data_IF_918461961252
#
_entry.id   IF_918461961252
#
_cell.length_a   1.000
_cell.length_b   1.000
_cell.length_c   1.000
_cell.angle_alpha   90.00
_cell.angle_beta   90.00
_cell.angle_gamma   90.00
#
_symmetry.space_group_name_H-M   'P 1'
#
loop_
_entity.id
_entity.type
_entity.pdbx_description
1 polymer ?
#
# COMPACT_ATOMS: atom_id res chain seq x y z
N UNK A 1 14.33 -27.29 -17.46
CA UNK A 1 13.78 -26.18 -16.70
C UNK A 1 14.45 -25.18 -15.89
N UNK A 2 14.93 -23.76 -16.42
CA UNK A 2 16.14 -23.19 -15.56
C UNK A 2 15.45 -22.33 -14.79
N UNK A 3 15.87 -22.65 -13.16
CA UNK A 3 15.49 -21.70 -12.27
C UNK A 3 16.50 -20.15 -12.13
N UNK A 4 15.43 -19.21 -12.43
CA UNK A 4 16.02 -17.87 -12.18
C UNK A 4 15.82 -17.82 -10.90
N UNK A 5 16.13 -17.46 -10.14
CA UNK A 5 15.88 -16.88 -8.63
C UNK A 5 15.90 -15.31 -9.05
N UNK A 6 14.61 -15.51 -8.28
CA UNK A 6 14.31 -13.54 -8.35
C UNK A 6 15.21 -12.92 -7.33
N UNK A 7 15.82 -12.30 -7.87
CA UNK A 7 16.32 -11.06 -7.11
C UNK A 7 15.57 -10.30 -5.86
N UNK A 8 15.23 -10.74 -4.60
CA UNK A 8 14.50 -10.58 -3.40
C UNK A 8 13.32 -9.55 -3.96
N UNK A 9 12.10 -10.03 -4.05
CA UNK A 9 11.03 -9.02 -4.23
C UNK A 9 11.22 -8.30 -3.06
N UNK A 10 11.53 -6.56 -3.16
CA UNK A 10 11.38 -5.52 -2.56
C UNK A 10 9.88 -4.61 -2.64
N UNK A 11 9.14 -4.17 -1.58
CA UNK A 11 7.57 -3.77 -1.94
C UNK A 11 7.79 -2.24 -0.90
N UNK A 12 7.86 -1.72 -1.56
CA UNK A 12 7.52 -0.01 -0.42
C UNK A 12 5.61 0.21 -0.31
N UNK A 13 5.42 0.41 1.06
CA UNK A 13 4.43 0.36 0.91
C UNK A 13 4.39 1.98 1.68
N UNK A 14 2.91 3.04 0.77
CA UNK A 14 2.85 4.16 0.96
C UNK A 14 1.70 4.67 1.30
N UNK A 15 1.41 5.05 2.40
CA UNK A 15 -0.48 5.56 2.97
C UNK A 15 -0.11 7.08 2.56
N UNK A 16 -1.44 7.23 1.49
CA UNK A 16 -1.65 8.50 1.16
C UNK A 16 -2.74 9.15 2.07
N UNK A 17 -2.09 10.09 3.18
CA UNK A 17 -2.38 11.02 4.00
C UNK A 17 -3.59 11.82 3.20
N UNK A 18 -3.46 12.51 2.11
CA UNK A 18 -3.84 13.55 1.82
C UNK A 18 -4.99 13.03 1.10
N UNK A 19 -5.38 11.82 0.78
CA UNK A 19 -6.50 11.47 0.20
C UNK A 19 -7.67 10.60 1.68
N UNK A 20 -6.54 10.12 2.35
CA UNK A 20 -7.45 9.23 3.26
C UNK A 20 -8.16 10.57 4.74
N UNK A 21 -7.18 11.27 4.91
CA UNK A 21 -7.85 11.66 6.20
C UNK A 21 -8.79 12.51 6.00
N UNK A 22 -9.18 13.42 4.26
CA UNK A 22 -10.84 14.36 4.63
C UNK A 22 -11.76 13.36 4.04
N UNK A 23 -11.50 12.13 3.44
CA UNK A 23 -12.25 11.04 3.14
C UNK A 23 -12.84 10.59 4.67
N UNK A 24 -12.10 10.44 5.65
CA UNK A 24 -12.45 9.73 7.31
C UNK A 24 -12.81 10.75 8.06
N UNK A 25 -12.59 12.31 7.36
CA UNK A 25 -13.02 13.13 8.60
C UNK A 25 -11.79 13.41 9.85
N UNK A 26 -10.81 12.80 9.06
CA UNK A 26 -9.72 13.05 10.10
C UNK A 26 -8.34 14.09 10.15
N UNK A 27 -8.59 14.65 9.46
CA UNK A 27 -7.76 15.66 9.03
C UNK A 27 -7.27 16.76 9.98
N UNK A 28 -8.15 16.93 11.11
CA UNK A 28 -8.04 17.77 12.37
C UNK A 28 -6.90 16.79 13.54
N UNK A 29 -6.48 15.67 13.11
CA UNK A 29 -5.63 14.68 13.74
C UNK A 29 -4.44 14.97 13.05
N UNK A 30 -3.48 16.36 14.19
CA UNK A 30 -2.19 16.16 14.02
C UNK A 30 -1.37 15.47 15.05
N UNK A 31 -0.96 14.18 13.79
CA UNK A 31 -0.31 12.94 14.48
C UNK A 31 0.50 12.55 12.51
N UNK A 32 2.03 11.87 12.90
CA UNK A 32 2.28 11.60 11.81
C UNK A 32 1.68 10.10 11.22
N UNK A 33 1.04 9.20 11.72
CA UNK A 33 0.11 8.40 11.66
C UNK A 33 -0.96 8.75 11.26
N UNK A 34 -1.22 7.62 9.91
CA UNK A 34 -2.58 7.63 9.63
C UNK A 34 -3.91 7.25 10.44
N UNK A 35 -5.01 8.37 10.45
CA UNK A 35 -6.37 7.67 11.38
C UNK A 35 -7.32 7.40 10.43
N UNK A 36 -7.88 6.58 10.30
CA UNK A 36 -9.36 6.07 9.34
C UNK A 36 -9.86 5.42 10.57
N UNK A 37 -11.29 5.55 9.58
CA UNK A 37 -12.78 5.06 10.41
C UNK A 37 -12.89 3.45 9.94
N UNK A 38 -13.67 2.85 10.54
CA UNK A 38 -13.72 1.29 10.44
C UNK A 38 -15.14 1.03 9.93
N UNK A 39 -15.52 0.30 8.66
CA UNK A 39 -16.39 0.54 7.86
C UNK A 39 -16.40 1.32 7.09
N UNK A 40 -15.54 1.84 6.77
CA UNK A 40 -15.12 3.22 5.21
C UNK A 40 -13.86 2.43 4.65
N UNK A 41 -13.96 2.51 3.24
CA UNK A 41 -12.45 2.04 2.18
C UNK A 41 -11.22 3.49 2.75
N UNK A 42 -10.31 2.94 2.45
CA UNK A 42 -8.91 3.92 2.51
C UNK A 42 -8.20 3.14 1.49
N UNK A 43 -7.60 4.11 0.88
CA UNK A 43 -6.48 3.85 -0.36
C UNK A 43 -4.67 3.76 0.70
N UNK A 44 -3.99 2.63 -0.18
CA UNK A 44 -3.10 2.38 -0.04
C UNK A 44 -1.97 1.93 -1.06
N UNK A 45 -1.20 2.81 -1.56
CA UNK A 45 -0.23 2.38 -2.53
C UNK A 45 1.37 1.66 -2.19
N UNK A 46 0.94 0.18 -2.93
CA UNK A 46 1.84 -0.94 -2.77
C UNK A 46 3.10 -0.64 -4.30
N UNK A 47 4.30 -0.40 -3.95
CA UNK A 47 5.26 -0.37 -4.85
C UNK A 47 6.24 -1.70 -5.19
N UNK A 48 6.44 -2.35 -6.10
CA UNK A 48 7.35 -3.36 -6.36
C UNK A 48 8.17 -3.43 -7.11
N UNK A 49 9.38 -3.52 -6.65
CA UNK A 49 10.96 -3.27 -7.62
C UNK A 49 10.76 -4.01 -8.92
N UNK A 50 9.58 -4.88 -9.40
CA UNK A 50 9.18 -5.33 -10.63
C UNK A 50 7.77 -5.38 -10.31
N UNK A 51 7.40 -5.81 -12.14
CA UNK A 51 5.70 -6.11 -12.31
C UNK A 51 5.97 -7.37 -11.19
N UNK A 52 4.54 -7.53 -10.97
CA UNK A 52 3.54 -8.34 -10.00
C UNK A 52 3.63 -9.03 -11.50
N UNK A 53 3.70 -10.05 -11.06
CA UNK A 53 3.26 -11.61 -11.84
C UNK A 53 1.73 -12.37 -11.09
N UNK A 54 0.70 -11.47 -11.67
CA UNK A 54 -0.35 -11.94 -11.33
C UNK A 54 -0.60 -13.71 -11.32
N UNK A 55 -0.12 -14.25 -12.52
CA UNK A 55 -0.30 -15.92 -12.59
C UNK A 55 0.17 -16.67 -11.26
N UNK A 56 1.07 -16.17 -10.53
CA UNK A 56 2.17 -16.76 -9.88
C UNK A 56 2.31 -16.17 -8.08
N UNK A 57 1.81 -15.16 -8.19
CA UNK A 57 1.84 -14.33 -6.65
C UNK A 57 0.17 -13.71 -6.71
N UNK A 58 0.06 -13.86 -5.46
CA UNK A 58 -1.23 -13.28 -4.30
C UNK A 58 -0.47 -12.28 -3.52
N UNK A 59 -1.46 -11.09 -3.31
CA UNK A 59 -1.19 -10.24 -2.91
C UNK A 59 -1.88 -9.78 -2.03
#
# INVERSE_FOLDING_TARGET
>A
MKYHPSAGVRMHLIIISDVNKPKHYTTDYYMQNLVVRRGQEFVMQVTFNRPLDTTTETV
#
